data_IF_853941362435
#
_entry.id   IF_853941362435
#
_cell.length_a   1.000
_cell.length_b   1.000
_cell.length_c   1.000
_cell.angle_alpha   90.00
_cell.angle_beta   90.00
_cell.angle_gamma   90.00
#
_symmetry.space_group_name_H-M   'P 1'
#
loop_
_entity.id
_entity.type
_entity.pdbx_description
1 polymer ?
#
# COMPACT_ATOMS: atom_id res chain seq x y z
N UNK A 1 3.04 5.10 13.98
CA UNK A 1 4.21 5.25 14.05
C UNK A 1 4.98 4.45 14.91
N UNK A 2 5.93 3.68 14.17
CA UNK A 2 6.49 2.46 15.46
C UNK A 2 7.91 2.64 15.15
N UNK A 3 8.50 2.68 16.20
CA UNK A 3 10.56 2.86 16.25
C UNK A 3 10.51 0.83 16.05
N UNK A 4 11.73 0.74 15.51
CA UNK A 4 12.61 -0.85 15.47
C UNK A 4 12.27 -1.04 16.50
N UNK A 5 12.76 -0.80 17.90
CA UNK A 5 12.55 -1.69 18.92
C UNK A 5 11.17 -2.11 19.74
N UNK A 6 9.83 -1.04 19.22
CA UNK A 6 9.19 -1.72 19.23
C UNK A 6 8.66 -2.83 17.90
N UNK A 7 8.41 -2.36 17.16
CA UNK A 7 8.52 -3.85 16.10
C UNK A 7 9.06 -5.05 16.30
N UNK A 8 10.72 -5.23 16.94
CA UNK A 8 11.36 -6.50 17.10
C UNK A 8 10.01 -7.00 18.51
N UNK A 9 10.00 -5.93 19.42
CA UNK A 9 8.76 -6.96 20.30
C UNK A 9 7.65 -7.64 19.70
N UNK A 10 7.02 -6.79 18.66
CA UNK A 10 5.94 -7.32 18.04
C UNK A 10 6.10 -8.73 17.57
N UNK A 11 7.61 -8.42 16.68
CA UNK A 11 7.69 -9.42 16.47
C UNK A 11 8.05 -11.04 17.21
N UNK A 12 8.41 -10.90 18.21
CA UNK A 12 8.25 -12.11 19.40
C UNK A 12 7.22 -12.57 19.30
N UNK A 13 6.53 -11.05 19.93
CA UNK A 13 4.47 -11.55 20.33
C UNK A 13 4.09 -12.48 18.87
N UNK A 14 3.92 -11.81 17.89
CA UNK A 14 3.81 -12.79 16.70
C UNK A 14 3.91 -14.03 16.82
N UNK A 15 5.15 -14.00 16.10
CA UNK A 15 6.01 -15.22 17.08
C UNK A 15 6.07 -16.48 17.37
N UNK A 16 5.86 -15.76 18.89
CA UNK A 16 5.24 -16.84 19.76
C UNK A 16 3.85 -17.12 19.80
N UNK A 17 2.79 -16.35 18.96
CA UNK A 17 1.43 -16.52 18.78
C UNK A 17 1.31 -17.49 17.75
N UNK A 18 2.02 -18.28 17.11
CA UNK A 18 2.13 -18.92 15.48
C UNK A 18 2.01 -18.17 14.14
N UNK A 19 1.98 -16.50 14.40
CA UNK A 19 2.15 -16.08 12.87
C UNK A 19 3.64 -16.18 12.28
N UNK A 20 3.00 -16.51 11.22
CA UNK A 20 4.23 -16.49 9.87
C UNK A 20 4.64 -15.30 9.40
N UNK A 21 4.13 -14.23 9.13
CA UNK A 21 3.77 -13.22 8.30
C UNK A 21 3.65 -11.78 9.00
N UNK A 22 4.41 -10.54 8.47
CA UNK A 22 3.89 -9.31 8.83
C UNK A 22 4.65 -8.37 8.25
N UNK A 23 3.17 -7.85 8.14
CA UNK A 23 3.12 -6.86 6.69
C UNK A 23 3.22 -5.34 7.64
N UNK A 24 4.38 -4.87 7.20
CA UNK A 24 4.84 -3.84 7.49
C UNK A 24 4.63 -2.71 6.69
N UNK A 25 3.52 -1.55 6.55
CA UNK A 25 3.31 -0.39 5.90
C UNK A 25 4.42 0.72 6.41
N UNK A 26 5.75 1.01 5.19
CA UNK A 26 6.30 1.93 5.12
C UNK A 26 6.30 2.92 4.22
N UNK A 27 5.41 2.69 3.34
CA UNK A 27 4.55 4.03 2.58
C UNK A 27 3.42 4.15 2.42
N UNK A 28 2.55 4.51 3.63
CA UNK A 28 1.04 4.71 3.31
C UNK A 28 0.37 6.27 3.69
N UNK A 29 0.12 7.27 2.83
CA UNK A 29 -0.01 8.07 2.94
C UNK A 29 1.72 9.23 2.99
N UNK A 30 2.15 9.02 4.36
CA UNK A 30 3.66 9.51 4.60
C UNK A 30 4.57 8.34 4.17
N UNK A 31 6.13 8.30 3.80
CA UNK A 31 7.28 7.41 3.77
C UNK A 31 7.34 7.21 5.15
N UNK A 32 8.09 6.45 6.21
CA UNK A 32 8.38 5.90 6.90
C UNK A 32 9.99 5.25 6.74
N UNK A 33 10.38 5.21 6.50
CA UNK A 33 11.54 3.96 5.93
C UNK A 33 11.95 5.07 4.11
N UNK A 34 13.28 5.44 4.29
CA UNK A 34 13.85 5.88 3.36
C UNK A 34 15.48 5.02 3.08
N UNK A 35 16.10 4.88 1.82
CA UNK A 35 16.86 4.29 1.45
C UNK A 35 18.30 5.02 1.92
N UNK A 36 19.18 4.48 2.14
CA UNK A 36 20.53 5.34 1.77
C UNK A 36 21.32 6.25 1.13
N UNK A 37 20.20 5.16 -0.14
CA UNK A 37 20.70 5.97 -1.09
C UNK A 37 19.22 5.77 -2.08
N UNK A 38 18.60 7.11 -2.38
CA UNK A 38 17.48 7.42 -2.67
C UNK A 38 17.22 8.08 -4.25
N UNK A 39 18.69 8.35 -5.09
CA UNK A 39 18.88 8.67 -6.42
C UNK A 39 17.64 7.39 -7.39
N UNK A 40 17.08 8.81 -8.50
CA UNK A 40 16.11 7.87 -9.05
C UNK A 40 16.41 8.11 -10.90
N UNK A 41 16.67 6.96 -11.48
CA UNK A 41 16.64 7.53 -12.82
C UNK A 41 14.79 7.30 -13.38
N UNK A 42 14.14 8.56 -13.84
CA UNK A 42 12.74 8.61 -14.73
C UNK A 42 13.33 9.10 -16.16
N UNK A 43 12.87 7.91 -17.08
CA UNK A 43 13.18 8.23 -18.36
C UNK A 43 14.70 8.54 -18.62
N UNK A 44 15.07 9.55 -19.11
CA UNK A 44 16.46 10.66 -19.28
C UNK A 44 16.93 11.05 -18.25
N UNK A 45 16.11 11.39 -17.43
CA UNK A 45 15.92 12.62 -16.09
C UNK A 45 16.68 11.59 -14.71
N UNK A 46 17.65 12.28 -14.15
CA UNK A 46 18.00 11.47 -13.04
C UNK A 46 18.37 12.79 -11.85
N UNK A 47 17.76 12.47 -10.93
CA UNK A 47 17.37 12.90 -9.37
C UNK A 47 18.72 12.52 -8.39
N UNK A 48 19.07 13.24 -7.71
CA UNK A 48 19.67 12.87 -6.84
C UNK A 48 19.62 12.34 -5.24
N UNK A 49 19.81 11.49 -5.02
CA UNK A 49 19.53 10.86 -3.95
C UNK A 49 19.21 12.37 -2.95
N UNK A 50 19.93 13.38 -2.11
CA UNK A 50 19.72 14.79 -1.84
C UNK A 50 17.89 14.87 -1.93
N UNK A 51 17.91 15.01 -3.17
CA UNK A 51 16.63 16.13 -4.05
C UNK A 51 15.77 15.35 -3.97
N UNK A 52 15.80 13.52 -3.76
CA UNK A 52 14.58 12.73 -3.90
C UNK A 52 14.23 12.50 -2.41
N UNK A 53 15.47 12.55 -1.42
CA UNK A 53 15.08 12.20 0.35
C UNK A 53 14.65 13.64 0.44
N UNK A 54 14.87 15.08 0.21
CA UNK A 54 14.15 16.26 0.75
C UNK A 54 12.98 16.30 0.27
N UNK A 55 12.46 16.03 -1.08
CA UNK A 55 11.23 16.29 -1.84
C UNK A 55 10.39 15.06 -0.84
N UNK A 56 10.61 14.24 -1.10
CA UNK A 56 9.85 12.56 0.62
C UNK A 56 9.19 13.76 1.95
N UNK A 57 11.00 14.42 2.54
CA UNK A 57 10.61 14.80 3.95
C UNK A 57 9.83 16.26 3.97
N UNK A 58 9.56 16.87 2.90
CA UNK A 58 8.67 17.86 2.54
C UNK A 58 7.14 17.36 2.32
N UNK A 59 6.78 16.55 1.91
CA UNK A 59 6.01 15.55 1.59
C UNK A 59 5.53 15.16 2.67
N UNK A 60 6.43 14.52 3.72
CA UNK A 60 5.65 13.74 4.56
C UNK A 60 5.39 14.81 5.95
N UNK A 61 6.07 16.44 5.94
CA UNK A 61 5.34 17.18 6.77
C UNK A 61 3.92 18.30 6.35
N UNK A 62 4.16 17.96 5.01
CA UNK A 62 2.56 18.82 4.38
C UNK A 62 1.53 17.96 4.40
N UNK A 63 1.73 16.66 4.44
CA UNK A 63 0.98 15.15 4.64
C UNK A 63 0.32 15.48 6.14
N UNK A 64 1.10 15.21 7.44
CA UNK A 64 1.26 15.12 8.23
C UNK A 64 0.77 16.43 9.44
N UNK A 65 0.37 17.37 8.59
CA UNK A 65 0.50 18.78 8.85
C UNK A 65 1.36 18.91 10.22
N UNK A 66 2.06 18.03 10.85
CA UNK A 66 2.56 17.84 12.01
C UNK A 66 3.86 19.11 11.99
N UNK A 67 4.61 20.11 12.23
CA UNK A 67 5.28 20.43 12.69
C UNK A 67 6.32 19.86 13.68
N UNK A 68 6.19 18.39 13.87
CA UNK A 68 6.90 18.01 14.91
C UNK A 68 7.62 16.84 14.44
N UNK A 69 7.24 16.68 12.60
CA UNK A 69 7.73 15.48 12.26
C UNK A 69 9.36 15.67 12.12
N UNK A 70 10.09 14.41 12.45
CA UNK A 70 11.58 14.78 12.08
C UNK A 70 12.13 13.28 11.03
N UNK A 71 13.03 13.65 10.62
CA UNK A 71 13.62 12.52 10.07
C UNK A 71 14.18 11.81 10.83
N UNK A 72 15.16 11.72 11.63
CA UNK A 72 15.36 11.13 13.04
C UNK A 72 14.81 10.53 14.22
N UNK A 73 13.36 10.78 13.77
CA UNK A 73 12.42 10.50 15.14
C UNK A 73 11.58 9.37 14.40
N UNK A 74 11.12 9.83 12.79
CA UNK A 74 9.40 9.55 12.41
C UNK A 74 10.09 8.53 10.96
N UNK A 75 11.56 7.82 11.16
CA UNK A 75 11.69 7.30 9.84
C UNK A 75 12.53 6.21 10.44
N UNK A 76 12.42 5.02 9.97
CA UNK A 76 13.25 3.81 9.95
C UNK A 76 14.25 4.36 8.95
N UNK A 77 15.94 3.78 9.62
CA UNK A 77 16.76 4.16 8.76
C UNK A 77 17.55 2.62 8.17
N UNK A 78 18.23 2.43 7.15
CA UNK A 78 18.06 1.39 6.55
C UNK A 78 18.51 0.49 6.79
N UNK A 79 19.94 0.77 8.27
CA UNK A 79 20.38 -0.48 9.03
C UNK A 79 19.39 -0.76 9.87
N UNK A 80 18.40 -0.39 10.47
CA UNK A 80 17.12 -0.80 11.51
C UNK A 80 16.57 -1.39 10.43
N UNK A 81 16.29 -0.81 9.55
CA UNK A 81 15.62 -2.01 8.66
C UNK A 81 15.85 -3.45 8.23
N UNK A 82 17.29 -3.39 7.98
CA UNK A 82 18.24 -4.85 7.93
C UNK A 82 18.20 -5.21 9.23
N UNK A 83 18.04 -4.72 10.62
CA UNK A 83 18.00 -5.82 12.06
C UNK A 83 16.45 -6.08 11.64
N UNK A 84 15.25 -5.52 11.50
CA UNK A 84 14.01 -5.50 11.72
C UNK A 84 13.79 -7.32 10.41
N UNK A 85 14.12 -7.21 9.62
CA UNK A 85 14.22 -8.45 8.46
C UNK A 85 14.91 -9.80 8.83
N UNK A 86 16.48 -9.12 9.25
CA UNK A 86 16.95 -10.15 9.95
C UNK A 86 16.39 -10.77 11.19
N UNK A 87 16.03 -10.45 11.79
CA UNK A 87 15.08 -10.52 13.71
C UNK A 87 14.11 -11.33 13.31
N UNK A 88 13.26 -10.41 12.21
CA UNK A 88 12.09 -11.35 11.70
C UNK A 88 12.30 -13.23 11.23
N UNK A 89 12.98 -12.99 10.33
CA UNK A 89 13.55 -14.15 9.44
C UNK A 89 14.17 -15.41 10.86
N UNK A 90 14.91 -14.83 11.75
CA UNK A 90 15.21 -15.93 12.61
C UNK A 90 14.39 -16.19 13.78
N UNK A 91 13.02 -15.49 13.56
CA UNK A 91 12.26 -15.88 14.39
C UNK A 91 10.99 -16.62 13.40
N UNK A 92 11.21 -17.14 12.25
CA UNK A 92 10.62 -17.22 11.15
C UNK A 92 8.81 -16.59 10.93
N UNK A 93 9.64 -15.53 10.93
CA UNK A 93 8.79 -14.36 10.52
C UNK A 93 9.13 -13.60 8.74
N UNK A 94 7.90 -13.98 7.96
CA UNK A 94 8.37 -13.43 6.64
C UNK A 94 8.01 -11.92 6.48
N UNK A 95 8.56 -10.49 6.48
CA UNK A 95 8.15 -9.13 6.38
C UNK A 95 7.62 -9.27 4.96
N UNK A 96 6.60 -8.64 4.91
CA UNK A 96 5.78 -7.82 3.97
C UNK A 96 6.16 -6.57 4.04
N UNK A 97 6.65 -5.80 3.12
CA UNK A 97 6.89 -4.56 3.17
C UNK A 97 5.70 -4.06 2.62
N UNK A 98 5.17 -2.76 2.43
CA UNK A 98 3.83 -2.02 1.59
C UNK A 98 4.67 -0.53 1.43
N UNK A 99 4.44 -0.70 -0.07
CA UNK A 99 4.38 0.90 -0.22
C UNK A 99 2.76 1.29 -1.22
N UNK A 100 1.80 1.93 -0.54
CA UNK A 100 0.40 2.10 -1.56
C UNK A 100 0.55 2.96 -2.18
N UNK A 101 -0.16 2.65 -3.72
CA UNK A 101 -0.28 3.06 -4.72
C UNK A 101 -1.34 2.73 -5.31
N UNK A 102 -2.11 2.67 -6.22
CA UNK A 102 -1.55 4.84 -6.75
C UNK A 102 -2.42 5.75 -6.08
N UNK A 103 -3.24 5.03 -4.34
CA UNK A 103 -4.08 6.13 -3.81
C UNK A 103 -2.70 6.27 -2.40
N UNK A 104 -3.33 6.75 -1.57
CA UNK A 104 -2.63 7.10 -0.11
C UNK A 104 -0.65 7.61 0.10
N UNK A 105 -1.03 8.19 -1.07
CA UNK A 105 1.10 8.49 -1.63
C UNK A 105 1.36 9.65 -1.31
N UNK A 106 0.78 10.12 -0.44
CA UNK A 106 0.53 11.86 -0.01
C UNK A 106 2.33 12.49 -0.18
N UNK A 107 3.39 11.63 0.35
CA UNK A 107 4.57 11.99 0.82
C UNK A 107 5.33 11.81 -1.01
N UNK A 108 4.83 10.94 -1.78
CA UNK A 108 5.06 10.35 -2.89
C UNK A 108 4.72 11.16 -3.99
N UNK A 109 3.63 11.29 -4.08
CA UNK A 109 3.47 12.27 -4.65
C UNK A 109 3.39 13.48 -4.93
N UNK A 110 3.81 14.30 -3.75
CA UNK A 110 4.53 15.82 -3.60
C UNK A 110 5.73 15.80 -3.78
N UNK A 111 6.66 14.57 -3.56
CA UNK A 111 7.83 14.65 -3.70
C UNK A 111 7.69 14.54 -5.78
N UNK A 112 6.66 13.55 -6.18
CA UNK A 112 6.48 13.86 -7.74
C UNK A 112 6.38 14.97 -8.32
N UNK A 113 5.33 15.79 -8.06
CA UNK A 113 5.10 16.77 -8.82
C UNK A 113 6.22 17.82 -8.26
N UNK A 114 6.82 17.62 -7.00
CA UNK A 114 8.15 18.50 -7.50
C UNK A 114 8.91 18.48 -7.72
N UNK A 115 9.73 17.31 -8.14
CA UNK A 115 10.66 16.98 -8.67
C UNK A 115 10.56 16.35 -10.33
N UNK A 116 9.36 16.40 -10.55
CA UNK A 116 9.18 16.20 -12.46
C UNK A 116 8.59 18.01 -13.23
N UNK A 117 8.17 18.78 -11.90
CA UNK A 117 7.45 19.79 -11.91
C UNK A 117 6.50 20.09 -13.18
N UNK A 118 5.54 18.90 -13.00
CA UNK A 118 4.05 18.35 -13.60
C UNK A 118 3.10 18.43 -12.50
N UNK A 119 1.96 18.27 -12.82
CA UNK A 119 0.95 18.31 -11.68
C UNK A 119 0.69 16.78 -12.06
N UNK A 120 1.26 15.38 -10.57
CA UNK A 120 1.21 14.60 -10.82
C UNK A 120 -0.54 13.92 -10.27
N UNK A 121 -1.52 15.06 -9.44
CA UNK A 121 -2.46 14.35 -8.62
C UNK A 121 -3.74 13.97 -9.62
N UNK A 122 -4.17 13.13 -9.35
CA UNK A 122 -5.22 12.99 -9.81
C UNK A 122 -6.79 13.82 -9.47
N UNK A 123 -7.43 14.57 -10.54
CA UNK A 123 -8.23 15.65 -10.02
C UNK A 123 -8.28 16.76 -8.85
N UNK A 124 -7.10 16.89 -8.77
CA UNK A 124 -6.88 17.62 -7.28
C UNK A 124 -6.37 16.76 -6.22
N UNK A 125 -6.60 15.38 -6.15
CA UNK A 125 -6.00 14.69 -4.92
C UNK A 125 -4.72 14.98 -4.49
N UNK A 126 -4.33 14.76 -2.86
CA UNK A 126 -3.15 15.53 -2.71
C UNK A 126 -2.64 13.95 -2.20
N UNK A 127 -3.61 12.48 -2.12
CA UNK A 127 -2.91 11.16 -1.84
C UNK A 127 -2.98 10.25 -3.07
N UNK A 128 -3.66 10.79 -4.20
CA UNK A 128 -3.29 9.87 -5.45
C UNK A 128 -2.82 10.38 -6.80
N UNK A 129 -2.59 9.89 -7.26
CA UNK A 129 -1.96 9.76 -8.46
C UNK A 129 -2.53 9.73 -9.86
N UNK A 130 -2.83 10.63 -10.49
CA UNK A 130 -3.60 11.12 -12.25
C UNK A 130 -2.45 9.24 -13.03
N UNK A 131 -3.28 8.34 -13.26
CA UNK A 131 -2.77 7.68 -14.09
C UNK A 131 -2.93 7.69 -15.98
N UNK A 132 -3.45 9.19 -16.02
CA UNK A 132 -3.13 9.54 -17.40
C UNK A 132 -1.76 10.29 -17.50
N UNK A 133 -0.92 10.68 -16.75
CA UNK A 133 -0.30 11.56 -16.69
C UNK A 133 1.21 10.51 -16.13
N UNK A 134 2.12 10.26 -17.74
CA UNK A 134 2.78 9.80 -17.71
C UNK A 134 4.62 10.13 -16.97
N UNK A 135 4.59 10.72 -16.17
CA UNK A 135 5.69 11.62 -15.34
C UNK A 135 5.77 11.04 -14.30
N UNK A 136 3.93 11.26 -13.72
CA UNK A 136 3.50 10.76 -12.92
C UNK A 136 3.53 9.26 -12.30
N UNK A 137 3.58 8.56 -13.06
CA UNK A 137 3.23 6.98 -13.39
C UNK A 137 4.78 6.19 -13.52
N UNK A 138 5.60 6.72 -14.75
CA UNK A 138 7.21 6.54 -14.56
C UNK A 138 7.77 7.06 -13.05
N UNK A 139 7.97 8.21 -12.47
CA UNK A 139 8.36 8.52 -11.23
C UNK A 139 7.93 7.38 -10.35
N UNK A 140 6.61 6.72 -10.66
CA UNK A 140 5.81 6.46 -9.06
C UNK A 140 6.54 4.57 -9.70
N UNK A 141 6.83 4.40 -10.15
CA UNK A 141 7.48 2.68 -10.87
C UNK A 141 8.71 3.07 -10.64
N UNK A 142 9.48 3.97 -10.61
CA UNK A 142 11.06 4.23 -11.07
C UNK A 142 11.01 3.96 -9.15
N UNK A 143 10.44 4.40 -8.66
CA UNK A 143 10.44 5.15 -6.93
C UNK A 143 9.90 3.36 -6.21
N UNK A 144 8.93 2.97 -6.77
CA UNK A 144 8.45 1.49 -6.38
C UNK A 144 9.95 0.26 -6.87
N UNK A 145 10.47 0.44 -7.67
CA UNK A 145 11.36 -0.54 -8.17
C UNK A 145 12.35 -0.44 -7.32
N UNK A 146 12.89 0.46 -7.10
CA UNK A 146 13.90 0.79 -5.71
C UNK A 146 13.78 -0.24 -5.02
N UNK A 147 12.44 0.19 -4.17
CA UNK A 147 11.96 -0.62 -3.09
C UNK A 147 12.35 -1.88 -2.92
N UNK A 148 11.27 -2.22 -4.11
CA UNK A 148 10.90 -4.03 -4.27
C UNK A 148 12.68 -4.53 -4.51
N UNK A 149 13.47 -4.06 -5.39
CA UNK A 149 14.59 -4.51 -5.42
C UNK A 149 15.89 -4.89 -3.94
N UNK A 150 15.38 -3.47 -3.24
CA UNK A 150 16.15 -3.57 -1.69
C UNK A 150 15.57 -4.87 -1.19
N UNK A 151 14.21 -4.85 -1.02
CA UNK A 151 13.66 -6.12 -0.46
C UNK A 151 13.71 -7.57 -0.52
N UNK A 152 13.43 -7.36 -2.44
CA UNK A 152 14.43 -8.32 -2.85
C UNK A 152 15.82 -8.87 -2.23
N UNK A 153 16.33 -8.22 -2.53
CA UNK A 153 17.90 -8.71 -2.25
C UNK A 153 18.01 -8.85 -0.67
N UNK A 154 17.11 -8.49 0.51
CA UNK A 154 16.96 -9.28 1.74
C UNK A 154 15.93 -10.41 1.42
N UNK A 155 15.95 -11.33 0.82
CA UNK A 155 15.31 -12.05 0.91
C UNK A 155 13.46 -12.05 1.12
N UNK A 156 13.16 -11.01 1.03
CA UNK A 156 11.25 -10.95 1.51
C UNK A 156 10.74 -11.58 -0.27
N UNK A 157 9.81 -12.38 -0.04
CA UNK A 157 9.24 -12.72 -0.84
C UNK A 157 7.90 -12.52 -1.61
N UNK A 158 7.41 -11.34 -0.57
CA UNK A 158 5.83 -10.59 -0.67
C UNK A 158 6.33 -9.11 -0.61
N UNK A 159 5.56 -8.32 -1.36
CA UNK A 159 5.26 -7.00 -1.47
C UNK A 159 3.92 -6.05 -1.73
N UNK A 160 3.90 -5.36 -0.77
CA UNK A 160 2.30 -5.26 -0.83
C UNK A 160 2.61 -3.46 -1.52
N UNK A 161 1.02 -3.49 -3.12
CA UNK A 161 1.01 -2.59 -3.28
C UNK A 161 0.06 -1.34 -3.27
N UNK A 162 -0.55 -2.18 -2.39
CA UNK A 162 -1.77 -1.17 -1.36
C UNK A 162 -3.12 -1.71 -2.44
N UNK A 163 -3.60 -0.25 -3.92
CA UNK A 163 -4.60 -0.21 -4.32
C UNK A 163 -5.79 0.30 -4.00
N UNK A 164 -6.03 0.35 -3.01
CA UNK A 164 -7.13 0.79 -2.14
C UNK A 164 -7.33 2.21 -2.40
N UNK A 165 -8.64 2.68 -1.64
CA UNK A 165 -9.11 4.03 -1.52
C UNK A 165 -8.60 5.35 -2.82
N UNK A 166 -8.85 4.79 -4.13
CA UNK A 166 -8.34 5.46 -4.82
C UNK A 166 -9.11 6.84 -5.01
N UNK A 167 -8.31 8.18 -4.35
CA UNK A 167 -9.27 8.90 -4.27
C UNK A 167 -10.15 9.46 -3.47
N UNK A 168 -10.19 8.71 -2.17
CA UNK A 168 -11.39 8.99 -1.47
C UNK A 168 -10.96 10.35 -0.96
N UNK A 169 -9.83 11.50 -1.13
CA UNK A 169 -9.94 12.44 -0.51
C UNK A 169 -10.70 13.61 -0.83
N UNK A 170 -11.14 13.52 -2.67
CA UNK A 170 -11.66 14.00 -3.55
C UNK A 170 -13.05 13.63 -3.27
N UNK A 171 -13.27 12.49 -4.07
CA UNK A 171 -14.45 11.45 -3.94
C UNK A 171 -15.30 10.76 -2.47
N UNK A 172 -16.49 11.43 -2.43
CA UNK A 172 -17.14 11.37 -0.90
C UNK A 172 -17.50 9.43 -0.76
N UNK A 173 -17.56 9.26 0.01
CA UNK A 173 -17.85 7.68 0.46
C UNK A 173 -18.96 7.10 -0.27
N UNK A 174 -19.10 7.56 -1.33
CA UNK A 174 -20.07 6.28 -1.60
C UNK A 174 -19.91 5.83 -3.45
N UNK A 175 -18.60 6.52 -3.81
CA UNK A 175 -17.87 5.53 -5.22
C UNK A 175 -16.45 5.81 -5.19
N UNK A 176 -15.50 6.77 -4.50
CA UNK A 176 -14.11 6.58 -4.40
C UNK A 176 -13.52 7.43 -6.09
N UNK A 177 -12.79 7.21 -6.21
CA UNK A 177 -12.54 7.70 -7.29
C UNK A 177 -12.41 6.32 -8.12
N UNK A 178 -12.71 5.23 -7.97
CA UNK A 178 -12.92 4.13 -8.95
C UNK A 178 -14.42 4.23 -9.57
N UNK A 179 -15.37 4.73 -8.78
CA UNK A 179 -16.87 5.25 -9.47
C UNK A 179 -16.25 6.33 -10.48
N UNK A 180 -15.14 7.55 -10.83
CA UNK A 180 -15.14 7.96 -11.47
C UNK A 180 -14.75 7.38 -12.75
N UNK A 181 -13.77 7.01 -12.27
CA UNK A 181 -12.89 6.07 -13.14
C UNK A 181 -13.68 5.02 -13.78
N UNK A 182 -14.81 4.28 -13.81
CA UNK A 182 -15.46 3.79 -14.45
C UNK A 182 -16.98 4.99 -15.52
N UNK A 183 -17.27 6.14 -14.72
CA UNK A 183 -18.14 7.16 -15.38
C UNK A 183 -17.22 8.16 -16.49
N UNK A 184 -15.95 8.00 -16.25
CA UNK A 184 -15.24 8.78 -17.16
C UNK A 184 -14.40 7.43 -18.43
N UNK A 185 -14.94 6.23 -18.49
CA UNK A 185 -14.51 4.88 -19.33
C UNK A 185 -13.05 4.72 -19.18
N UNK A 186 -12.41 5.09 -17.38
CA UNK A 186 -10.85 5.02 -17.48
C UNK A 186 -10.41 3.94 -16.47
N UNK A 187 -10.88 3.10 -16.12
CA UNK A 187 -11.44 2.00 -15.22
C UNK A 187 -9.89 1.02 -15.71
N UNK A 188 -10.03 0.59 -16.30
CA UNK A 188 -9.19 0.36 -17.36
C UNK A 188 -7.46 0.40 -17.10
N UNK A 189 -6.90 2.01 -17.12
CA UNK A 189 -6.11 2.49 -16.86
C UNK A 189 -5.68 1.85 -15.63
N UNK A 190 -6.85 2.06 -14.83
CA UNK A 190 -6.31 1.33 -12.90
C UNK A 190 -6.07 0.01 -13.12
N UNK A 191 -6.71 -0.71 -13.47
CA UNK A 191 -6.55 -2.20 -13.99
C UNK A 191 -4.98 -2.23 -14.56
N UNK A 192 -4.65 -1.87 -15.94
CA UNK A 192 -3.55 -1.71 -16.84
C UNK A 192 -2.56 -1.19 -15.51
N UNK A 193 -2.49 -0.05 -15.00
CA UNK A 193 -1.15 0.31 -13.87
C UNK A 193 -1.28 -0.63 -12.70
N UNK A 194 -2.23 -1.03 -11.99
CA UNK A 194 -1.74 -2.47 -10.82
C UNK A 194 -1.76 -3.69 -11.14
N UNK A 195 -1.84 -4.11 -13.07
CA UNK A 195 -0.91 -4.89 -13.23
C UNK A 195 0.12 -5.08 -14.01
N UNK A 196 0.57 -3.56 -14.32
CA UNK A 196 2.18 -3.19 -14.33
C UNK A 196 3.26 -3.02 -13.14
N UNK A 197 3.06 -2.57 -11.73
CA UNK A 197 3.11 -2.97 -10.91
C UNK A 197 3.38 -4.06 -10.15
N UNK A 198 2.67 -5.00 -10.38
CA UNK A 198 2.73 -6.44 -9.93
C UNK A 198 3.73 -6.89 -11.02
N UNK A 199 3.54 -6.75 -11.81
CA UNK A 199 4.74 -7.31 -13.23
C UNK A 199 6.05 -6.49 -12.69
N UNK A 200 6.11 -5.16 -12.03
CA UNK A 200 7.55 -5.53 -11.81
C UNK A 200 7.67 -6.30 -10.34
N UNK A 201 6.84 -6.01 -9.38
CA UNK A 201 6.95 -7.41 -8.03
C UNK A 201 7.52 -8.42 -8.70
N UNK A 202 7.09 -9.10 -9.54
CA UNK A 202 7.34 -10.61 -9.84
C UNK A 202 8.35 -10.26 -10.85
N UNK A 203 9.11 -9.43 -11.52
CA UNK A 203 10.33 -9.50 -12.31
C UNK A 203 11.00 -9.35 -11.03
N UNK A 204 10.97 -9.11 -9.71
CA UNK A 204 12.04 -9.26 -8.13
C UNK A 204 11.61 -10.78 -7.50
N UNK A 205 10.92 -11.52 -8.54
CA UNK A 205 10.80 -12.97 -8.01
C UNK A 205 10.05 -12.59 -7.08
N UNK A 206 9.16 -11.39 -6.11
CA UNK A 206 8.23 -11.71 -4.93
C UNK A 206 6.72 -11.41 -5.84
N UNK A 207 6.14 -11.87 -5.21
CA UNK A 207 4.39 -11.62 -5.03
C UNK A 207 3.76 -10.69 -4.46
N UNK A 208 3.04 -10.03 -5.48
CA UNK A 208 2.51 -8.72 -5.55
C UNK A 208 1.30 -9.07 -4.64
N UNK A 209 1.15 -8.30 -3.37
CA UNK A 209 0.07 -8.12 -2.52
C UNK A 209 -0.86 -6.99 -2.74
N UNK A 210 -2.41 -6.84 -2.90
CA UNK A 210 -3.03 -5.84 -3.19
C UNK A 210 -4.45 -5.50 -2.03
N UNK A 211 -4.67 -4.73 -1.70
CA UNK A 211 -6.16 -4.37 -0.99
C UNK A 211 -7.31 -4.61 -2.02
N UNK A 212 -8.75 -5.37 -1.64
CA UNK A 212 -9.28 -5.42 -2.69
C UNK A 212 -10.19 -4.82 -3.27
N UNK A 213 -10.31 -3.23 -2.74
CA UNK A 213 -11.63 -2.32 -2.98
C UNK A 213 -11.59 -1.98 -4.50
N UNK A 214 -10.63 -1.98 -4.86
CA UNK A 214 -10.63 -1.55 -6.39
C UNK A 214 -10.25 -2.37 -7.37
N UNK A 215 -10.60 -4.34 -7.08
CA UNK A 215 -10.86 -4.98 -7.72
C UNK A 215 -12.04 -5.10 -8.45
N UNK A 216 -12.53 -5.44 -9.53
CA UNK A 216 -13.83 -5.53 -9.85
C UNK A 216 -14.77 -4.83 -9.34
N UNK A 217 -14.11 -3.13 -9.22
CA UNK A 217 -15.32 -2.36 -8.53
C UNK A 217 -16.80 -2.33 -8.98
N UNK A 218 -17.82 -2.58 -8.25
CA UNK A 218 -19.57 -2.21 -8.39
C UNK A 218 -19.31 -3.57 -9.26
N UNK A 219 -18.80 -4.96 -9.39
CA UNK A 219 -18.97 -6.07 -10.34
C UNK A 219 -18.34 -5.63 -11.89
N UNK A 220 -17.72 -4.36 -12.20
CA UNK A 220 -17.16 -4.31 -13.85
C UNK A 220 -15.96 -5.24 -13.71
N UNK A 221 -16.11 -6.16 -14.65
CA UNK A 221 -15.78 -6.75 -15.71
C UNK A 221 -15.81 -6.66 -17.13
N UNK A 222 -15.88 -5.53 -17.30
CA UNK A 222 -16.00 -5.04 -18.95
C UNK A 222 -14.67 -4.23 -19.50
N UNK A 223 -13.75 -3.30 -18.56
CA UNK A 223 -12.87 -2.61 -18.33
C UNK A 223 -11.52 -3.20 -18.40
N UNK A 224 -11.96 -5.02 -18.14
CA UNK A 224 -10.37 -5.41 -18.06
C UNK A 224 -10.09 -6.49 -16.67
N UNK A 225 -9.33 -7.62 -16.52
CA UNK A 225 -8.97 -8.27 -16.19
C UNK A 225 -7.23 -7.68 -14.78
N UNK A 226 -7.59 -8.21 -13.86
CA UNK A 226 -6.77 -8.41 -12.85
C UNK A 226 -5.54 -9.64 -13.46
N UNK A 227 -4.40 -9.22 -12.99
CA UNK A 227 -3.25 -10.63 -12.91
C UNK A 227 -4.10 -11.24 -11.78
N UNK A 228 -3.72 -12.41 -11.88
CA UNK A 228 -4.35 -13.54 -10.98
C UNK A 228 -2.98 -14.26 -9.63
N UNK A 229 -1.92 -13.29 -10.34
CA UNK A 229 -0.96 -13.64 -9.47
C UNK A 229 -0.36 -12.75 -8.15
N UNK A 230 -1.89 -11.72 -8.12
CA UNK A 230 -1.63 -10.79 -7.31
C UNK A 230 -2.43 -11.10 -6.03
N UNK A 231 -1.89 -11.78 -5.11
CA UNK A 231 -2.48 -11.88 -3.98
C UNK A 231 -3.46 -10.98 -3.08
N UNK A 232 -4.64 -11.16 -2.96
CA UNK A 232 -5.60 -10.48 -2.64
C UNK A 232 -5.65 -10.21 -1.02
N UNK A 233 -5.15 -8.96 -0.70
CA UNK A 233 -5.95 -8.62 0.52
C UNK A 233 -7.12 -8.35 1.23
N UNK A 234 -8.05 -8.91 1.60
CA UNK A 234 -9.40 -9.03 1.40
C UNK A 234 -10.10 -8.45 3.00
N UNK A 235 -10.06 -7.13 2.77
CA UNK A 235 -10.14 -5.90 3.78
C UNK A 235 -11.33 -5.27 4.28
N UNK A 236 -12.78 -5.42 3.20
CA UNK A 236 -13.56 -4.57 3.45
C UNK A 236 -14.99 -5.53 2.23
N UNK A 237 -16.04 -5.21 2.44
CA UNK A 237 -16.87 -5.82 1.23
C UNK A 237 -17.80 -4.86 0.87
N UNK A 238 -16.98 -3.17 1.36
CA UNK A 238 -17.19 -1.88 0.17
C UNK A 238 -18.64 -1.76 1.68
N UNK A 239 -18.63 -0.25 1.71
CA UNK A 239 -19.63 0.70 2.02
C UNK A 239 -20.20 1.66 1.88
N UNK A 240 -20.66 2.44 2.17
CA UNK A 240 -20.99 3.66 1.97
C UNK A 240 -21.72 3.89 0.50
N UNK A 241 -22.03 2.97 -0.44
CA UNK A 241 -23.04 3.11 -1.88
C UNK A 241 -22.19 2.24 -3.16
N UNK A 242 -20.82 2.06 -2.54
CA UNK A 242 -20.59 0.76 -2.92
C UNK A 242 -19.69 -0.53 -2.73
N UNK A 243 -19.76 -1.64 -3.58
CA UNK A 243 -19.93 -2.98 -3.11
C UNK A 243 -18.42 -3.06 -3.59
N UNK A 244 -17.56 -3.60 -3.18
CA UNK A 244 -16.07 -4.73 -3.40
C UNK A 244 -16.70 -5.72 -3.70
N UNK A 245 -15.85 -6.16 -5.10
CA UNK A 245 -16.15 -7.69 -5.15
C UNK A 245 -16.28 -8.73 -4.17
N UNK A 246 -16.91 -9.63 -4.11
CA UNK A 246 -16.85 -10.71 -3.06
C UNK A 246 -15.73 -11.91 -2.80
N UNK A 247 -15.27 -11.92 -1.89
CA UNK A 247 -14.11 -13.11 -1.62
C UNK A 247 -14.33 -14.23 -2.44
N UNK A 248 -15.88 -15.04 -2.55
CA UNK A 248 -15.94 -15.85 -3.48
C UNK A 248 -15.52 -15.48 -4.82
N UNK A 249 -15.95 -14.88 -5.63
CA UNK A 249 -15.81 -14.27 -6.71
C UNK A 249 -14.47 -13.95 -7.05
N UNK A 250 -13.84 -13.12 -6.15
CA UNK A 250 -12.11 -13.69 -6.39
C UNK A 250 -11.40 -14.69 -6.14
N UNK A 251 -11.87 -15.47 -5.44
CA UNK A 251 -11.10 -16.54 -5.50
C UNK A 251 -11.56 -17.31 -7.05
N UNK A 252 -12.65 -17.60 -6.98
CA UNK A 252 -13.23 -18.25 -8.25
C UNK A 252 -12.90 -17.59 -9.43
N UNK A 253 -11.84 -16.41 -9.68
CA UNK A 253 -11.17 -15.73 -10.55
C UNK A 253 -9.81 -16.09 -10.23
N UNK A 254 -9.32 -16.89 -9.49
CA UNK A 254 -8.11 -17.52 -9.53
C UNK A 254 -7.10 -16.80 -8.66
N UNK A 255 -7.41 -15.87 -7.87
CA UNK A 255 -6.71 -15.12 -7.09
C UNK A 255 -6.76 -15.94 -5.49
N UNK A 256 -5.36 -15.62 -4.96
CA UNK A 256 -5.10 -16.12 -3.78
C UNK A 256 -5.77 -15.10 -2.90
N UNK A 257 -5.66 -15.37 -1.85
CA UNK A 257 -6.47 -14.05 -0.84
C UNK A 257 -5.78 -14.38 0.84
N UNK A 258 -5.73 -13.56 1.50
CA UNK A 258 -5.53 -13.39 2.70
C UNK A 258 -6.94 -12.60 3.32
N UNK A 259 -7.15 -13.02 4.49
CA UNK A 259 -8.37 -12.40 4.93
C UNK A 259 -7.82 -11.56 6.21
N UNK A 260 -7.74 -9.89 6.26
CA UNK A 260 -8.01 -9.10 6.50
C UNK A 260 -9.01 -7.97 7.09
N UNK A 261 -9.92 -8.55 6.81
CA UNK A 261 -11.74 -8.26 6.91
C UNK A 261 -11.23 -7.30 8.27
N UNK A 262 -11.39 -5.96 7.62
CA UNK A 262 -11.66 -4.84 9.15
C UNK A 262 -13.19 -5.27 10.42
N UNK A 263 -14.08 -6.21 9.76
CA UNK A 263 -15.01 -6.10 10.78
C UNK A 263 -14.39 -7.01 11.53
N UNK A 264 -13.60 -7.92 11.29
CA UNK A 264 -13.21 -9.15 12.31
C UNK A 264 -11.45 -8.80 13.15
N UNK A 265 -10.62 -8.03 12.10
CA UNK A 265 -9.54 -7.67 12.65
C UNK A 265 -8.71 -6.44 12.03
N UNK A 266 -10.02 -5.74 12.23
CA UNK A 266 -8.99 -4.20 12.33
C UNK A 266 -9.22 -3.71 14.25
N UNK A 267 -7.93 -3.60 14.69
CA UNK A 267 -7.53 -2.94 15.59
C UNK A 267 -6.99 -1.47 15.55
N UNK A 268 -8.16 -0.56 16.18
CA UNK A 268 -7.78 0.49 16.15
C UNK A 268 -7.17 1.31 17.78
N UNK A 269 -5.38 1.14 17.75
CA UNK A 269 -5.10 1.38 19.11
C UNK A 269 -5.38 3.30 18.66
N UNK A 270 -5.88 3.51 20.52
CA UNK A 270 -5.17 4.76 20.99
C UNK A 270 -4.30 4.65 21.80
N UNK A 271 -3.90 6.11 22.58
CA UNK A 271 -3.07 6.43 23.28
C UNK A 271 -2.83 5.58 24.48
N UNK A 272 -3.95 5.45 24.97
CA UNK A 272 -4.30 4.91 26.25
C UNK A 272 -5.45 3.42 25.82
N UNK A 273 -6.19 3.03 25.25
CA UNK A 273 -7.26 2.25 24.80
C UNK A 273 -7.04 1.83 23.32
N UNK A 274 -7.66 0.67 23.04
CA UNK A 274 -8.23 -0.29 21.44
C UNK A 274 -9.55 0.99 21.65
N UNK A 275 -10.03 0.96 20.19
CA UNK A 275 -11.31 1.80 19.62
C UNK A 275 -12.40 0.27 20.13
N UNK A 276 -13.20 0.48 21.09
CA UNK A 276 -14.21 -0.46 21.50
C UNK A 276 -15.40 -0.49 20.74
N UNK A 277 -15.33 0.50 19.67
CA UNK A 277 -16.95 0.27 18.64
C UNK A 277 -16.87 -1.12 17.77
N UNK A 278 -16.02 -1.73 17.49
CA UNK A 278 -15.74 -3.22 17.23
C UNK A 278 -16.28 -4.33 18.05
N UNK A 279 -17.02 -5.19 18.16
CA UNK A 279 -17.30 -6.61 19.25
C UNK A 279 -16.36 -7.53 18.28
N UNK A 280 -15.32 -7.64 18.02
CA UNK A 280 -14.15 -8.78 17.80
C UNK A 280 -14.85 -9.99 17.79
N UNK A 281 -15.47 -10.52 19.26
CA UNK A 281 -15.75 -11.75 19.81
C UNK A 281 -16.10 -12.03 18.97
N UNK A 282 -17.89 -11.56 19.14
CA UNK A 282 -18.66 -12.04 18.60
C UNK A 282 -18.51 -12.57 16.75
N UNK A 283 -17.97 -11.43 16.08
CA UNK A 283 -17.84 -11.17 14.85
C UNK A 283 -16.25 -12.23 13.84
N UNK A 284 -15.80 -12.97 14.94
CA UNK A 284 -14.50 -14.17 14.50
C UNK A 284 -15.45 -14.90 13.93
N UNK A 285 -15.15 -14.93 12.68
CA UNK A 285 -15.44 -16.39 11.63
C UNK A 285 -14.72 -16.64 10.35
N UNK A 286 -14.36 -17.47 10.27
CA UNK A 286 -13.52 -17.80 8.73
C UNK A 286 -15.19 -18.11 8.02
N UNK A 287 -15.93 -18.98 8.60
CA UNK A 287 -17.12 -19.18 7.69
C UNK A 287 -18.21 -17.78 7.62
N UNK A 288 -18.04 -16.77 8.37
CA UNK A 288 -18.83 -15.21 8.10
C UNK A 288 -17.92 -15.03 7.02
N UNK A 289 -16.42 -15.10 6.80
CA UNK A 289 -15.71 -14.32 5.68
C UNK A 289 -16.22 -14.77 4.72
N UNK A 290 -16.40 -16.44 4.23
CA UNK A 290 -16.91 -16.92 3.25
C UNK A 290 -17.97 -16.57 2.70
N UNK A 291 -18.70 -16.98 4.06
CA UNK A 291 -20.29 -16.63 3.64
C UNK A 291 -21.04 -15.40 3.40
N UNK A 292 -20.40 -14.35 3.70
CA UNK A 292 -20.57 -12.97 3.42
C UNK A 292 -20.48 -12.93 1.61
N UNK A 293 -20.47 -13.68 0.76
CA UNK A 293 -20.29 -13.86 -0.32
C UNK A 293 -21.48 -14.24 -1.74
#
# INVERSE_FOLDING_TARGET
YFTKDWILALINEISAAGYTHLQLAIGNDGMRFLLDDMSLTVGDKTYSSEDVAAAIHAGNVAYDNRQSYTPEKDELTESEMNAIISYATSKGITVIPLINNPGHMDAILSAATSLTGTTCSYNGSVTTINLENEDAVAFTKAFLTKYVEYFAAKGCTHFGIGADEYANDVYSTGSMGFGQLVRDGNYDKFISYINSVAALVKAAEMKPVAFNDGFYFNGNTTSGTFSTDIVISFWTSGWGGYQSETASRLAARGHQMINTNGDFYYVLGKSDKFDSGYDYASNFSNTAFMGST
#
